data_IF_849811554177
#
_entry.id   IF_849811554177
#
_cell.length_a   1.000
_cell.length_b   1.000
_cell.length_c   1.000
_cell.angle_alpha   90.00
_cell.angle_beta   90.00
_cell.angle_gamma   90.00
#
_symmetry.space_group_name_H-M   'P 1'
#
loop_
_entity.id
_entity.type
_entity.pdbx_description
1 polymer ?
#
# COMPACT_ATOMS: atom_id res chain seq x y z
N UNK A 1 -40.97 -47.49 39.46
CA UNK A 1 -40.91 -47.49 37.70
C UNK A 1 -40.03 -46.20 37.20
N UNK A 2 -38.95 -45.71 37.09
CA UNK A 2 -38.20 -44.81 36.83
C UNK A 2 -38.18 -44.77 34.68
N UNK A 3 -38.47 -43.38 34.51
CA UNK A 3 -38.00 -42.92 33.05
C UNK A 3 -36.90 -42.00 33.37
N UNK A 4 -36.08 -42.35 32.92
CA UNK A 4 -34.60 -41.52 32.22
C UNK A 4 -35.24 -40.96 31.58
N UNK A 5 -34.61 -39.43 31.79
CA UNK A 5 -34.96 -38.16 30.74
C UNK A 5 -33.47 -38.22 30.28
N UNK A 6 -32.87 -38.01 29.07
CA UNK A 6 -31.68 -37.90 27.91
C UNK A 6 -31.76 -37.09 27.74
N UNK A 7 -30.59 -35.87 28.32
CA UNK A 7 -30.68 -34.56 28.31
C UNK A 7 -29.32 -34.59 26.74
N UNK A 8 -30.02 -34.00 25.62
CA UNK A 8 -29.78 -33.53 24.49
C UNK A 8 -28.87 -32.57 24.74
N UNK A 9 -27.38 -33.06 24.88
CA UNK A 9 -26.63 -31.95 24.55
C UNK A 9 -26.19 -31.26 23.15
N UNK A 10 -27.08 -30.31 22.47
CA UNK A 10 -26.58 -29.71 21.58
C UNK A 10 -25.45 -29.49 21.41
N UNK A 11 -24.63 -29.61 20.24
CA UNK A 11 -22.70 -29.61 20.02
C UNK A 11 -23.47 -28.24 19.59
N UNK A 12 -22.71 -27.24 20.47
CA UNK A 12 -21.89 -25.92 19.39
C UNK A 12 -20.99 -26.11 19.03
N UNK A 13 -21.46 -26.09 17.44
CA UNK A 13 -20.53 -26.00 16.47
C UNK A 13 -19.91 -24.34 16.70
N UNK A 14 -18.45 -24.32 16.69
CA UNK A 14 -17.89 -23.75 17.31
C UNK A 14 -17.56 -23.31 15.68
N UNK A 15 -18.04 -21.83 15.42
CA UNK A 15 -17.17 -20.76 14.20
C UNK A 15 -15.89 -21.12 14.14
N UNK A 16 -15.18 -21.52 13.75
CA UNK A 16 -13.61 -21.21 13.59
C UNK A 16 -13.87 -20.23 13.16
N UNK A 17 -13.01 -18.59 13.53
CA UNK A 17 -13.21 -17.57 13.06
C UNK A 17 -11.56 -17.42 12.22
N UNK A 18 -11.83 -18.26 11.00
CA UNK A 18 -10.35 -18.90 10.15
C UNK A 18 -9.99 -16.86 10.48
N UNK A 19 -8.90 -16.84 10.00
CA UNK A 19 -8.35 -15.51 10.68
C UNK A 19 -7.49 -15.25 8.92
N UNK A 20 -8.18 -14.29 8.21
CA UNK A 20 -7.94 -14.12 6.75
C UNK A 20 -6.64 -13.48 6.88
N UNK A 21 -5.85 -14.36 6.05
CA UNK A 21 -4.62 -14.08 5.51
C UNK A 21 -4.55 -12.96 4.83
N UNK A 22 -3.43 -11.85 5.12
CA UNK A 22 -3.43 -10.54 4.25
C UNK A 22 -2.07 -10.78 3.78
N UNK A 23 -2.20 -10.52 2.53
CA UNK A 23 -1.01 -10.01 1.99
C UNK A 23 -0.64 -8.59 1.31
N UNK A 24 0.75 -8.85 1.35
CA UNK A 24 1.55 -7.28 1.42
C UNK A 24 2.49 -7.25 0.38
N UNK A 25 2.00 -6.34 -0.84
CA UNK A 25 3.30 -6.19 -1.49
C UNK A 25 3.81 -4.50 -1.13
N UNK A 26 5.33 -5.32 -1.45
CA UNK A 26 5.90 -4.26 -1.32
C UNK A 26 7.14 -3.83 -2.68
N UNK A 27 7.35 -2.40 -2.98
CA UNK A 27 8.37 -2.32 -3.73
C UNK A 27 9.59 -2.86 -3.47
N UNK A 28 9.89 -2.35 -2.74
CA UNK A 28 11.60 -1.96 -2.56
C UNK A 28 12.00 -3.14 -1.09
N UNK A 29 13.23 -3.27 -0.58
CA UNK A 29 13.46 -4.27 0.33
C UNK A 29 13.47 -3.05 1.66
N UNK A 30 13.63 -1.26 1.47
CA UNK A 30 13.62 -0.70 2.32
C UNK A 30 12.24 -0.29 3.14
N UNK A 31 11.50 -0.72 2.22
CA UNK A 31 10.02 -0.24 2.54
C UNK A 31 9.17 -1.44 3.83
N UNK A 32 9.82 -3.25 3.19
CA UNK A 32 9.49 -3.68 3.65
C UNK A 32 9.93 -4.43 5.03
N UNK A 33 11.09 -4.02 5.46
CA UNK A 33 11.97 -4.34 6.72
C UNK A 33 11.27 -3.42 7.78
N UNK A 34 10.52 -2.63 7.81
CA UNK A 34 9.48 -2.47 8.96
C UNK A 34 8.77 -3.42 9.19
N UNK A 35 8.09 -4.28 8.13
CA UNK A 35 7.21 -5.28 8.86
C UNK A 35 7.62 -6.23 9.59
N UNK A 36 8.57 -6.91 9.65
CA UNK A 36 9.47 -7.71 10.50
C UNK A 36 10.55 -8.30 10.32
N UNK A 37 11.81 -8.84 11.07
CA UNK A 37 13.15 -8.93 10.85
C UNK A 37 13.04 -9.53 9.73
N UNK A 38 12.49 -10.64 9.27
CA UNK A 38 12.68 -11.19 7.96
C UNK A 38 11.88 -10.94 6.80
N UNK A 39 12.87 -10.28 6.22
CA UNK A 39 12.52 -9.58 5.29
C UNK A 39 12.71 -10.34 3.48
N UNK A 40 11.49 -10.66 3.05
CA UNK A 40 11.56 -11.49 1.82
C UNK A 40 12.87 -11.32 0.96
N UNK A 41 13.63 -11.85 -0.08
CA UNK A 41 14.54 -11.89 -1.32
C UNK A 41 13.47 -11.45 -2.52
N UNK A 42 13.88 -10.83 -2.90
CA UNK A 42 13.15 -10.10 -3.93
C UNK A 42 11.99 -11.39 -4.97
N UNK A 43 11.36 -11.21 -5.29
CA UNK A 43 9.85 -12.29 -6.05
C UNK A 43 10.06 -13.46 -5.38
N UNK A 44 10.66 -13.52 -3.88
CA UNK A 44 9.95 -14.77 -2.92
C UNK A 44 8.95 -14.04 -2.25
N UNK A 45 7.99 -14.98 -1.39
CA UNK A 45 6.69 -14.69 -0.35
C UNK A 45 7.11 -14.85 0.67
N UNK A 46 7.34 -14.18 1.84
CA UNK A 46 7.90 -14.30 3.12
C UNK A 46 6.29 -14.14 4.55
N UNK A 47 6.50 -15.59 5.28
CA UNK A 47 5.16 -15.50 6.11
C UNK A 47 6.04 -14.67 7.43
N UNK A 48 4.94 -13.76 8.53
CA UNK A 48 4.74 -12.97 8.69
C UNK A 48 4.87 -14.16 10.48
N UNK A 49 5.37 -13.24 11.57
CA UNK A 49 4.60 -14.36 12.95
C UNK A 49 3.26 -14.00 13.14
N UNK A 50 2.67 -13.18 12.69
CA UNK A 50 1.09 -12.60 12.49
C UNK A 50 0.70 -13.35 11.63
N UNK A 51 1.11 -14.39 10.68
CA UNK A 51 0.26 -14.99 9.72
C UNK A 51 0.43 -14.25 8.23
N UNK A 52 0.39 -12.44 8.85
CA UNK A 52 0.61 -12.45 7.09
C UNK A 52 1.87 -12.33 6.39
N UNK A 53 1.61 -12.61 5.46
CA UNK A 53 2.34 -12.80 3.69
C UNK A 53 2.92 -11.28 3.62
N UNK A 54 4.36 -11.52 3.14
CA UNK A 54 4.80 -10.34 2.53
C UNK A 54 5.74 -10.85 1.44
N UNK A 55 5.35 -10.11 0.13
CA UNK A 55 6.25 -9.87 -1.45
C UNK A 55 7.03 -8.45 -1.27
N UNK A 56 8.23 -9.19 -1.90
CA UNK A 56 8.68 -7.72 -2.89
C UNK A 56 8.88 -7.65 -4.25
N UNK A 57 7.61 -6.66 -5.08
CA UNK A 57 7.90 -6.96 -6.19
C UNK A 57 9.04 -6.75 -7.17
N UNK A 58 10.02 -5.75 -6.32
CA UNK A 58 10.33 -4.41 -7.36
C UNK A 58 9.53 -3.58 -7.64
N UNK A 59 10.22 -2.03 -8.70
CA UNK A 59 9.39 -0.97 -8.95
C UNK A 59 8.21 -1.43 -9.87
N UNK A 60 7.19 -0.77 -9.83
CA UNK A 60 6.47 -0.78 -11.18
C UNK A 60 5.16 -1.89 -11.57
N UNK A 61 4.18 -1.66 -12.21
CA UNK A 61 2.73 -2.12 -12.50
C UNK A 61 2.66 -3.74 -12.80
N UNK A 62 3.79 -4.06 -13.24
CA UNK A 62 4.08 -5.58 -13.93
C UNK A 62 4.43 -6.63 -12.57
N UNK A 63 5.28 -6.06 -12.20
CA UNK A 63 6.19 -7.06 -10.78
C UNK A 63 5.11 -6.95 -9.86
N UNK A 64 4.88 -5.83 -9.71
CA UNK A 64 3.31 -5.77 -8.69
C UNK A 64 2.46 -6.73 -8.64
N UNK A 65 1.77 -6.32 -9.74
CA UNK A 65 0.63 -7.55 -10.76
C UNK A 65 1.39 -8.90 -9.95
N UNK A 66 2.72 -9.32 -10.34
CA UNK A 66 2.57 -10.84 -10.33
C UNK A 66 3.15 -10.95 -9.06
N UNK A 67 3.72 -9.70 -8.11
CA UNK A 67 3.75 -10.13 -6.86
C UNK A 67 2.26 -10.64 -5.58
N UNK A 68 1.37 -9.94 -6.48
CA UNK A 68 -0.08 -9.92 -5.55
C UNK A 68 -0.61 -11.38 -6.01
N UNK A 69 -0.01 -11.94 -7.55
CA UNK A 69 -0.74 -13.63 -7.63
C UNK A 69 -0.34 -13.89 -7.18
N UNK A 70 1.27 -13.91 -6.80
CA UNK A 70 2.02 -15.29 -5.79
C UNK A 70 1.53 -15.04 -3.99
N UNK A 71 0.82 -13.86 -4.14
CA UNK A 71 0.53 -14.19 -2.27
C UNK A 71 -0.91 -14.45 -2.52
N UNK A 72 -1.42 -14.19 -3.29
CA UNK A 72 -2.90 -14.86 -3.72
C UNK A 72 -2.88 -16.78 -3.77
N UNK A 73 -2.18 -17.04 -4.18
CA UNK A 73 -1.62 -18.24 -4.46
C UNK A 73 -1.05 -19.15 -3.17
N UNK A 74 -0.47 -18.26 -2.34
CA UNK A 74 0.40 -18.61 -1.15
C UNK A 74 -0.74 -18.15 0.19
N UNK A 75 -2.33 -17.92 -0.15
CA UNK A 75 -3.56 -17.84 0.68
C UNK A 75 -4.07 -16.65 0.91
N UNK A 76 -3.55 -15.50 0.74
CA UNK A 76 -3.32 -14.30 0.53
C UNK A 76 -5.07 -14.16 0.41
N UNK A 77 -5.90 -13.95 1.53
CA UNK A 77 -7.49 -13.88 1.25
C UNK A 77 -7.79 -11.48 1.30
N UNK A 78 -6.75 -11.15 1.31
CA UNK A 78 -6.93 -9.93 1.09
C UNK A 78 -5.67 -9.50 0.99
N UNK A 79 -5.42 -7.64 0.17
CA UNK A 79 -4.22 -7.53 -0.54
C UNK A 79 -3.94 -6.18 0.00
N UNK A 80 -2.76 -5.72 0.41
CA UNK A 80 -2.43 -4.28 1.09
C UNK A 80 -1.24 -3.97 0.02
N UNK A 81 -1.20 -2.74 -1.05
CA UNK A 81 -0.25 -2.17 -1.39
C UNK A 81 0.54 -1.35 0.07
N UNK A 82 1.87 -1.73 0.23
CA UNK A 82 2.58 -0.58 1.28
C UNK A 82 4.05 -0.07 0.30
N UNK A 83 4.08 1.10 0.96
CA UNK A 83 5.23 1.44 0.58
C UNK A 83 4.83 3.82 0.78
N UNK A 84 5.94 3.98 -0.22
CA UNK A 84 6.37 5.44 -0.38
C UNK A 84 5.35 5.75 -1.57
N UNK A 85 5.13 7.23 -1.53
CA UNK A 85 4.31 8.07 -2.56
C UNK A 85 5.01 9.55 -3.02
N UNK A 86 4.78 9.75 -3.95
CA UNK A 86 5.12 11.30 -4.51
C UNK A 86 3.72 12.06 -3.87
N UNK A 87 4.08 13.09 -3.62
CA UNK A 87 2.66 14.10 -3.15
C UNK A 87 2.31 15.10 -4.31
N UNK A 88 1.14 15.15 -4.40
CA UNK A 88 0.59 15.89 -5.66
C UNK A 88 -0.10 16.94 -5.13
N UNK A 89 -0.87 17.30 -4.38
CA UNK A 89 -1.29 18.25 -3.19
C UNK A 89 -0.49 18.95 -2.62
N UNK A 90 -0.22 20.04 -2.91
CA UNK A 90 0.61 21.12 -2.26
C UNK A 90 -0.14 21.26 -0.29
N UNK A 91 -0.73 20.89 -0.23
CA UNK A 91 -0.88 20.38 1.39
C UNK A 91 -0.91 19.23 1.97
N UNK A 92 -0.27 18.18 0.81
CA UNK A 92 0.41 16.93 1.55
C UNK A 92 2.14 16.61 1.72
N UNK A 93 2.07 17.26 3.02
CA UNK A 93 3.25 16.93 3.18
C UNK A 93 4.48 16.03 3.60
N UNK A 94 5.63 15.53 2.92
CA UNK A 94 6.37 14.62 3.29
C UNK A 94 6.38 14.03 5.21
N UNK A 95 6.35 12.65 4.87
CA UNK A 95 6.12 12.21 6.18
C UNK A 95 4.59 11.77 6.38
N UNK A 96 3.76 12.18 6.13
CA UNK A 96 2.12 11.94 6.33
C UNK A 96 2.40 10.16 5.80
N UNK A 97 1.23 10.00 6.59
CA UNK A 97 0.60 8.36 5.97
C UNK A 97 -0.21 9.21 5.43
N UNK A 98 -0.68 8.42 4.53
CA UNK A 98 -1.82 8.34 2.96
C UNK A 98 -2.23 6.84 3.27
N UNK A 99 -3.62 7.40 3.14
CA UNK A 99 -4.75 6.13 3.27
C UNK A 99 -5.84 6.31 1.84
N UNK A 100 -5.45 6.04 0.73
CA UNK A 100 -6.43 6.34 0.30
C UNK A 100 -7.77 5.95 0.14
N UNK A 101 -8.69 6.63 -0.15
CA UNK A 101 -9.94 6.22 -1.01
C UNK A 101 -10.31 5.40 -2.05
N UNK A 102 -9.57 5.63 -3.42
CA UNK A 102 -9.24 5.28 -4.59
C UNK A 102 -7.87 5.00 -5.01
N UNK A 103 -7.48 4.36 -5.98
CA UNK A 103 -6.34 4.19 -6.80
C UNK A 103 -6.64 4.77 -8.07
N UNK A 104 -6.35 4.91 -8.94
CA UNK A 104 -6.50 5.57 -10.05
C UNK A 104 -5.48 5.54 -11.33
N UNK A 105 -5.69 5.16 -12.36
CA UNK A 105 -4.66 5.36 -13.72
C UNK A 105 -4.85 6.68 -14.40
N UNK A 106 -3.47 6.87 -14.79
CA UNK A 106 -3.67 7.88 -15.95
C UNK A 106 -4.98 8.00 -17.04
N UNK A 107 -5.07 6.65 -17.77
CA UNK A 107 -5.69 6.35 -18.52
C UNK A 107 -7.58 6.60 -17.69
N UNK A 108 -7.45 7.04 -16.65
CA UNK A 108 -8.87 6.94 -16.03
C UNK A 108 -9.64 5.70 -15.51
N UNK A 109 -8.89 4.78 -15.34
CA UNK A 109 -9.39 3.78 -14.36
C UNK A 109 -9.24 4.23 -13.46
N UNK A 110 -10.41 3.58 -12.59
CA UNK A 110 -10.06 3.91 -10.97
C UNK A 110 -10.87 2.88 -10.01
N UNK A 111 -10.47 2.50 -8.59
CA UNK A 111 -10.97 1.17 -7.57
C UNK A 111 -11.12 1.64 -6.83
N UNK A 112 -11.51 1.96 -6.14
CA UNK A 112 -12.24 2.12 -4.87
C UNK A 112 -11.71 1.17 -3.49
N UNK A 113 -10.61 1.96 -2.74
CA UNK A 113 -10.31 0.61 -1.04
C UNK A 113 -11.61 0.37 -0.66
N UNK A 114 -11.09 -0.89 0.47
CA UNK A 114 -12.14 -0.88 1.11
C UNK A 114 -12.35 -0.56 2.38
N UNK A 115 -13.44 0.36 2.35
CA UNK A 115 -13.72 1.29 3.60
C UNK A 115 -13.50 1.24 4.80
N UNK A 116 -14.11 -0.19 5.10
CA UNK A 116 -14.44 -0.49 6.69
C UNK A 116 -12.75 -0.57 7.09
N UNK A 117 -12.12 -1.27 6.17
CA UNK A 117 -10.87 -1.81 6.37
C UNK A 117 -9.93 -0.39 6.81
N UNK A 118 -10.03 0.82 5.53
CA UNK A 118 -9.18 1.70 5.87
C UNK A 118 -9.77 2.62 6.82
N UNK A 119 -10.72 2.46 7.36
CA UNK A 119 -11.43 3.65 8.44
C UNK A 119 -11.24 2.99 9.97
N UNK A 120 -10.88 1.29 9.99
CA UNK A 120 -10.34 1.01 11.32
C UNK A 120 -8.90 1.10 10.81
N UNK A 121 -8.40 1.28 10.32
CA UNK A 121 -6.65 1.58 10.08
C UNK A 121 -6.76 3.10 10.45
N UNK A 122 -7.63 3.62 9.98
CA UNK A 122 -7.33 4.74 10.26
C UNK A 122 -7.59 5.28 12.02
N UNK A 123 -8.43 4.61 12.45
CA UNK A 123 -8.76 4.93 13.91
C UNK A 123 -7.90 5.01 14.29
N UNK A 124 -7.15 3.41 14.46
CA UNK A 124 -6.07 3.00 15.26
C UNK A 124 -4.70 4.19 14.86
N UNK A 125 -4.55 4.50 13.62
CA UNK A 125 -3.12 5.69 13.52
C UNK A 125 -3.45 7.04 13.86
N UNK A 126 -4.75 7.50 14.37
CA UNK A 126 -5.20 8.67 14.24
C UNK A 126 -4.81 9.10 15.58
N UNK A 127 -3.92 8.73 16.48
CA UNK A 127 -3.86 8.86 18.10
C UNK A 127 -2.10 9.18 17.69
N UNK A 128 -1.55 8.64 16.61
CA UNK A 128 -0.24 8.83 16.59
C UNK A 128 0.34 9.11 15.14
N UNK A 129 -0.13 9.75 14.12
CA UNK A 129 -0.20 10.49 13.06
C UNK A 129 -1.25 11.27 12.34
N UNK A 130 -1.21 12.60 12.39
CA UNK A 130 -1.97 13.21 10.86
C UNK A 130 -1.58 12.17 9.86
N UNK A 131 -3.28 11.55 9.75
CA UNK A 131 -3.89 10.72 8.49
C UNK A 131 -4.62 12.23 7.30
N UNK A 132 -3.72 11.05 6.24
CA UNK A 132 -4.71 12.42 4.55
C UNK A 132 -5.67 11.10 3.93
N UNK A 133 -6.27 11.15 3.15
CA UNK A 133 -6.97 10.37 2.87
C UNK A 133 -6.83 11.04 0.65
N UNK A 134 -7.83 10.79 0.14
CA UNK A 134 -7.92 10.80 -1.15
C UNK A 134 -7.56 10.44 -2.35
N UNK A 135 -7.62 10.32 -3.38
CA UNK A 135 -7.08 9.56 -4.80
C UNK A 135 -5.77 9.50 -4.58
N UNK A 136 -5.03 8.64 -5.21
CA UNK A 136 -3.49 7.88 -5.50
C UNK A 136 -3.21 7.56 -7.04
N UNK A 137 -2.58 8.44 -7.53
CA UNK A 137 -2.89 8.20 -8.71
C UNK A 137 -1.17 7.01 -9.21
N UNK A 138 -1.84 6.19 -9.97
CA UNK A 138 -0.70 5.22 -10.65
C UNK A 138 -0.05 5.56 -11.46
N UNK A 139 1.19 5.78 -12.09
CA UNK A 139 2.01 6.46 -13.09
C UNK A 139 3.04 5.50 -13.71
N UNK A 140 3.05 5.03 -14.69
CA UNK A 140 4.07 4.13 -15.07
C UNK A 140 5.51 5.04 -15.11
N UNK A 141 5.62 5.96 -14.86
CA UNK A 141 6.75 6.70 -14.29
C UNK A 141 7.42 7.86 -13.84
N UNK A 142 8.02 7.74 -13.01
CA UNK A 142 8.15 8.48 -11.68
C UNK A 142 8.46 10.03 -11.75
N UNK A 143 7.34 10.96 -11.69
CA UNK A 143 7.02 11.99 -11.58
C UNK A 143 8.39 13.39 -10.85
N UNK A 144 9.05 13.60 -11.57
CA UNK A 144 10.10 14.51 -10.70
C UNK A 144 10.20 15.76 -10.45
N UNK A 145 9.19 16.88 -11.83
CA UNK A 145 9.09 17.87 -11.57
C UNK A 145 8.30 18.67 -11.10
N UNK A 146 7.97 19.76 -10.48
CA UNK A 146 7.51 20.39 -9.94
C UNK A 146 6.12 20.80 -10.69
N UNK A 147 6.59 20.93 -12.01
CA UNK A 147 5.56 21.17 -13.29
C UNK A 147 4.90 20.42 -13.22
N UNK A 148 5.48 19.11 -13.30
CA UNK A 148 4.55 18.04 -13.79
C UNK A 148 3.62 17.33 -12.30
N UNK A 149 3.97 17.89 -11.69
CA UNK A 149 3.22 17.06 -10.31
C UNK A 149 1.86 17.89 -10.32
N UNK A 150 2.31 19.62 -10.50
CA UNK A 150 1.21 20.56 -10.44
C UNK A 150 0.53 20.26 -11.51
N UNK A 151 0.84 20.12 -12.88
CA UNK A 151 -0.53 19.41 -14.19
C UNK A 151 -0.99 18.22 -13.78
N UNK A 152 -0.41 17.22 -13.24
CA UNK A 152 -1.33 15.76 -12.58
C UNK A 152 -2.28 16.56 -11.89
N UNK A 153 -2.36 16.96 -10.25
CA UNK A 153 -2.74 17.65 -9.60
C UNK A 153 -4.35 18.28 -10.58
N UNK A 154 -3.91 18.71 -10.96
CA UNK A 154 -4.86 19.98 -11.72
C UNK A 154 -5.86 18.86 -12.52
N UNK A 155 -5.00 17.92 -13.42
CA UNK A 155 -6.07 17.37 -14.06
C UNK A 155 -6.42 15.86 -13.68
N UNK A 156 -5.82 15.58 -12.47
CA UNK A 156 -6.96 14.28 -12.00
C UNK A 156 -7.52 14.97 -10.54
N UNK A 157 -6.83 15.77 -9.99
CA UNK A 157 -7.05 15.79 -8.18
C UNK A 157 -6.63 14.65 -7.36
N UNK A 158 -5.72 14.15 -8.01
CA UNK A 158 -5.02 12.82 -6.97
C UNK A 158 -4.29 13.50 -6.13
N UNK A 159 -3.81 13.60 -4.97
CA UNK A 159 -3.63 14.13 -3.93
C UNK A 159 -1.95 13.51 -3.82
N UNK A 160 -1.83 11.99 -3.81
CA UNK A 160 -0.35 11.45 -4.55
C UNK A 160 -0.29 10.73 -5.69
N UNK A 161 1.00 10.25 -5.91
CA UNK A 161 1.59 8.93 -6.89
C UNK A 161 2.24 8.49 -6.58
N UNK A 162 2.35 7.04 -7.03
CA UNK A 162 2.68 5.65 -7.42
C UNK A 162 3.27 5.34 -8.33
N UNK A 163 3.89 3.94 -8.36
CA UNK A 163 3.79 3.06 -9.74
C UNK A 163 3.54 1.76 -9.56
N UNK A 164 2.66 1.09 -8.36
CA UNK A 164 2.23 -0.09 -8.21
C UNK A 164 0.77 -0.22 -7.83
N UNK A 165 0.23 0.68 -7.43
CA UNK A 165 -1.36 0.32 -6.19
C UNK A 165 -2.76 -0.06 -7.39
N UNK A 166 -2.53 0.75 -8.34
CA UNK A 166 -2.88 0.61 -9.58
C UNK A 166 -3.34 -0.57 -9.59
N UNK A 167 -2.22 -1.98 -10.04
CA UNK A 167 -1.97 -3.31 -10.34
C UNK A 167 -2.14 -4.34 -9.44
N UNK A 168 -1.65 -3.55 -7.99
CA UNK A 168 -2.12 -4.57 -7.43
C UNK A 168 -3.64 -4.88 -6.60
N UNK A 169 -4.38 -3.48 -7.21
CA UNK A 169 -5.76 -2.98 -6.85
C UNK A 169 -6.74 -3.96 -8.53
N UNK A 170 -6.09 -4.06 -9.38
CA UNK A 170 -6.28 -4.60 -10.52
C UNK A 170 -6.48 -6.33 -9.89
N UNK A 171 -5.56 -6.72 -9.27
CA UNK A 171 -5.36 -8.39 -9.42
C UNK A 171 -6.06 -8.92 -7.99
N UNK A 172 -6.90 -7.82 -6.63
CA UNK A 172 -7.47 -7.79 -6.05
C UNK A 172 -9.12 -7.87 -6.96
N UNK A 173 -9.05 -6.83 -7.36
CA UNK A 173 -10.57 -6.78 -7.81
C UNK A 173 -10.85 -8.18 -8.91
N UNK A 174 -10.18 -8.79 -9.57
CA UNK A 174 -10.48 -9.86 -10.44
C UNK A 174 -10.56 -10.91 -9.14
N UNK A 175 -10.02 -11.15 -8.21
CA UNK A 175 -10.11 -12.37 -7.38
C UNK A 175 -11.21 -11.65 -6.35
N UNK A 176 -11.93 -10.63 -6.16
CA UNK A 176 -13.02 -10.13 -5.13
C UNK A 176 -12.27 -10.52 -3.95
N UNK A 177 -11.20 -9.73 -4.28
CA UNK A 177 -10.41 -9.53 -2.61
C UNK A 177 -10.72 -8.03 -2.19
N UNK A 178 -10.38 -7.91 -0.80
CA UNK A 178 -10.54 -6.51 -0.20
C UNK A 178 -9.05 -5.95 -0.62
N UNK A 179 -9.02 -4.80 -0.68
CA UNK A 179 -7.47 -3.98 -0.93
C UNK A 179 -7.61 -2.60 -0.20
N UNK A 180 -6.75 -2.37 0.37
CA UNK A 180 -6.01 -1.23 0.60
C UNK A 180 -4.82 -0.91 0.37
N UNK A 181 -4.73 0.71 0.12
CA UNK A 181 -2.66 0.95 -0.13
C UNK A 181 -2.73 1.86 1.25
N UNK A 182 -1.44 1.37 1.57
CA UNK A 182 -0.63 2.19 2.75
C UNK A 182 0.52 3.01 2.22
N UNK A 183 0.31 4.47 2.28
CA UNK A 183 1.40 5.29 1.42
C UNK A 183 2.10 6.16 2.54
N UNK A 184 3.34 6.40 2.45
CA UNK A 184 3.77 7.94 3.25
C UNK A 184 4.63 8.65 1.95
N UNK A 185 4.08 9.60 2.36
CA UNK A 185 4.72 10.47 1.37
C UNK A 185 6.32 10.95 1.36
N UNK A 186 6.88 10.85 0.91
CA UNK A 186 8.18 10.66 0.42
C UNK A 186 9.23 12.56 0.42
N UNK A 187 8.36 12.66 -0.66
CA UNK A 187 8.55 14.25 -1.49
C UNK A 187 7.17 14.96 -1.96
N UNK A 188 7.36 16.34 -1.42
CA UNK A 188 6.29 17.01 -1.62
C UNK A 188 5.45 17.51 -3.21
N UNK A 189 4.21 17.82 -3.38
CA UNK A 189 4.18 18.75 -4.44
C UNK A 189 5.46 19.88 -5.37
N UNK A 190 5.90 21.01 -4.23
CA UNK A 190 6.77 21.45 -4.12
C UNK A 190 8.65 21.37 -4.47
N UNK A 191 8.17 19.78 -4.45
CA UNK A 191 9.89 18.88 -4.41
C UNK A 191 10.10 18.84 -5.31
N UNK A 192 11.24 18.88 -6.34
CA UNK A 192 11.74 18.03 -7.26
C UNK A 192 12.50 16.91 -7.15
N UNK A 193 12.39 15.70 -7.75
CA UNK A 193 13.45 15.06 -7.56
C UNK A 193 14.58 14.96 -8.26
N UNK A 194 15.78 14.69 -7.46
CA UNK A 194 16.65 14.84 -8.01
C UNK A 194 17.11 13.78 -9.78
N UNK A 195 18.08 14.76 -10.51
CA UNK A 195 17.98 13.87 -11.99
C UNK A 195 18.63 12.20 -11.78
N UNK A 196 19.44 12.15 -10.69
CA UNK A 196 20.10 10.90 -10.63
C UNK A 196 19.42 9.89 -9.90
N UNK A 197 17.98 10.29 -9.15
CA UNK A 197 16.61 9.70 -8.91
C UNK A 197 16.21 8.67 -9.90
N UNK A 198 15.81 10.11 -11.00
CA UNK A 198 15.48 9.56 -12.38
C UNK A 198 16.12 8.98 -13.40
N UNK A 199 17.30 9.05 -13.40
CA UNK A 199 18.35 8.26 -14.50
C UNK A 199 18.75 7.15 -13.71
N UNK A 200 18.57 6.80 -12.19
CA UNK A 200 18.43 5.36 -12.01
C UNK A 200 17.54 4.40 -11.59
N UNK A 201 16.27 4.50 -12.24
CA UNK A 201 15.24 4.05 -12.69
C UNK A 201 15.58 3.19 -14.35
N UNK A 202 16.26 1.93 -14.40
CA UNK A 202 17.03 1.33 -15.71
C UNK A 202 15.10 0.90 -16.28
N UNK A 203 15.73 0.70 -17.67
CA UNK A 203 14.32 0.05 -18.25
C UNK A 203 13.41 -1.17 -17.69
N UNK A 204 14.24 -1.50 -16.68
CA UNK A 204 13.32 -2.89 -16.14
C UNK A 204 12.56 -2.42 -14.70
N UNK A 205 12.52 -1.36 -14.59
CA UNK A 205 11.88 -0.52 -13.11
C UNK A 205 12.78 -1.03 -11.71
N UNK A 206 14.24 -1.46 -11.74
CA UNK A 206 15.21 -1.81 -10.80
C UNK A 206 15.90 -0.47 -10.19
N UNK A 207 15.52 0.12 -8.92
CA UNK A 207 16.54 1.13 -8.84
C UNK A 207 17.91 0.44 -8.36
N UNK A 208 18.46 1.16 -9.36
CA UNK A 208 20.03 0.97 -8.33
C UNK A 208 20.62 1.73 -7.72
N UNK A 209 19.85 1.30 -6.41
CA UNK A 209 20.50 2.56 -5.50
C UNK A 209 21.63 2.44 -5.15
N UNK A 210 22.76 1.55 -5.28
CA UNK A 210 24.01 2.09 -5.60
C UNK A 210 24.07 2.94 -6.65
N UNK A 211 24.08 3.26 -7.48
CA UNK A 211 24.28 3.83 -8.74
C UNK A 211 24.03 5.50 -8.62
N UNK A 212 22.74 5.57 -7.56
CA UNK A 212 22.22 6.77 -7.27
C UNK A 212 23.76 7.05 -5.98
N UNK A 213 23.61 6.39 -4.94
CA UNK A 213 24.97 6.94 -4.12
C UNK A 213 26.49 7.57 -4.68
N UNK A 214 26.51 6.61 -5.81
CA UNK A 214 28.21 6.93 -6.31
C UNK A 214 27.98 8.28 -7.06
N UNK A 215 26.84 8.98 -8.26
CA UNK A 215 26.44 9.96 -8.92
C UNK A 215 26.44 10.98 -7.88
N UNK A 216 25.84 11.01 -6.71
CA UNK A 216 25.49 11.84 -6.14
C UNK A 216 26.87 12.24 -5.05
N UNK A 217 27.87 11.13 -4.93
CA UNK A 217 28.98 12.10 -4.47
C UNK A 217 30.18 12.67 -5.13
N UNK A 218 29.84 12.31 -6.60
CA UNK A 218 30.60 12.99 -7.84
C UNK A 218 29.99 14.54 -8.06
N UNK A 219 28.90 15.07 -7.29
CA UNK A 219 28.35 16.42 -7.50
C UNK A 219 27.97 17.30 -6.69
N UNK A 220 29.22 18.16 -5.95
CA UNK A 220 29.06 19.10 -4.46
C UNK A 220 27.61 19.64 -4.80
N UNK A 221 27.02 19.90 -5.79
CA UNK A 221 26.07 21.06 -6.02
C UNK A 221 24.58 20.23 -5.25
N UNK A 222 24.84 19.14 -5.70
CA UNK A 222 23.88 17.75 -5.35
C UNK A 222 23.84 17.60 -3.13
N UNK A 223 24.72 17.87 -2.67
CA UNK A 223 24.92 16.74 -1.45
C UNK A 223 23.76 18.00 -0.30
N UNK A 224 22.99 19.46 -0.94
CA UNK A 224 22.05 19.75 0.15
C UNK A 224 20.86 19.09 -0.36
N UNK A 225 20.95 18.90 -1.37
CA UNK A 225 19.55 17.84 -2.24
C UNK A 225 19.13 16.80 -1.94
N UNK A 226 20.43 15.95 -1.26
CA UNK A 226 20.71 14.38 -0.95
C UNK A 226 20.35 14.45 0.40
N UNK A 227 21.11 15.76 0.93
CA UNK A 227 20.57 15.57 2.91
C UNK A 227 19.21 15.42 2.43
N UNK A 228 18.85 16.37 2.24
CA UNK A 228 16.91 16.61 2.35
C UNK A 228 16.40 15.73 1.71
N UNK A 229 16.46 14.78 1.03
CA UNK A 229 16.01 13.31 0.34
C UNK A 229 16.28 12.25 1.57
N UNK A 230 17.50 12.16 1.75
CA UNK A 230 17.66 11.34 2.70
C UNK A 230 16.58 12.00 4.46
N UNK A 231 16.95 13.06 4.69
CA UNK A 231 16.05 13.17 5.69
C UNK A 231 14.53 12.74 5.83
N UNK A 232 13.71 12.95 4.26
CA UNK A 232 12.50 12.85 3.96
C UNK A 232 12.53 11.72 3.82
N UNK A 233 13.36 10.57 3.16
CA UNK A 233 13.50 9.24 3.26
C UNK A 233 13.32 8.68 4.68
N UNK A 234 14.30 9.00 5.43
CA UNK A 234 13.76 8.66 6.75
C UNK A 234 12.82 9.37 7.67
N UNK A 235 11.87 10.30 7.23
CA UNK A 235 11.14 10.97 8.20
C UNK A 235 9.90 9.55 7.76
N UNK A 236 9.68 8.97 6.03
CA UNK A 236 8.70 8.69 5.37
C UNK A 236 8.75 7.11 6.29
N UNK A 237 10.00 6.70 6.34
CA UNK A 237 10.76 5.53 6.89
C UNK A 237 10.03 5.05 8.69
N UNK A 238 10.18 6.05 9.32
CA UNK A 238 9.72 5.84 10.97
C UNK A 238 8.14 6.26 10.32
N UNK A 239 7.40 6.56 9.29
CA UNK A 239 6.20 6.67 9.80
C UNK A 239 5.61 5.40 8.99
N UNK A 240 6.35 4.80 8.01
CA UNK A 240 6.08 3.24 7.71
C UNK A 240 6.15 2.17 8.97
N UNK A 241 6.76 2.31 9.53
CA UNK A 241 7.76 1.95 11.14
C UNK A 241 6.40 1.89 12.04
N UNK A 242 5.53 3.18 12.20
CA UNK A 242 4.51 3.40 13.24
C UNK A 242 3.54 2.41 12.89
N UNK A 243 3.28 2.53 11.23
CA UNK A 243 1.73 2.16 10.94
C UNK A 243 2.01 0.18 11.02
N UNK A 244 3.23 -0.04 10.74
CA UNK A 244 3.72 -1.67 10.81
C UNK A 244 3.90 -2.31 11.85
N UNK A 245 3.71 -1.27 13.28
CA UNK A 245 3.61 -1.63 14.44
C UNK A 245 2.35 -1.28 15.76
N UNK A 246 1.39 -0.80 14.81
CA UNK A 246 -0.16 -0.94 15.11
C UNK A 246 -0.82 -2.41 15.00
N UNK A 247 -0.18 -3.07 14.33
CA UNK A 247 -1.05 -4.67 14.24
C UNK A 247 -1.91 -4.76 13.60
N UNK A 248 -2.66 -3.45 13.33
CA UNK A 248 -4.06 -3.37 12.42
C UNK A 248 -3.68 -3.55 10.85
N UNK A 249 -3.10 -4.02 10.11
CA UNK A 249 -2.45 -4.36 8.87
C UNK A 249 -3.74 -5.78 8.75
N UNK A 250 -3.71 -6.52 9.49
CA UNK A 250 -4.42 -7.62 9.90
C UNK A 250 -6.05 -7.09 10.32
N UNK A 251 -7.15 -7.02 9.81
CA UNK A 251 -8.68 -6.93 10.19
C UNK A 251 -9.03 -8.15 11.63
N UNK A 252 -8.99 -7.88 12.29
CA UNK A 252 -9.42 -8.77 13.44
C UNK A 252 -10.83 -9.32 12.53
N UNK A 253 -11.53 -9.12 12.05
CA UNK A 253 -12.60 -9.47 11.71
C UNK A 253 -13.17 -8.43 10.11
N UNK A 254 -12.27 -9.39 9.45
CA UNK A 254 -13.74 -9.43 7.84
C UNK A 254 -14.89 -10.48 8.11
N UNK A 255 -16.01 -9.52 9.01
CA UNK A 255 -17.09 -9.62 8.90
C UNK A 255 -17.48 -9.29 7.59
N UNK A 256 -17.58 -10.15 6.70
CA UNK A 256 -18.22 -10.14 5.73
C UNK A 256 -19.74 -10.11 5.01
N UNK A 257 -20.28 -8.75 5.70
CA UNK A 257 -21.98 -8.97 5.73
C UNK A 257 -22.05 -9.33 4.26
N UNK A 258 -23.01 -9.84 3.21
CA UNK A 258 -23.35 -9.53 2.10
C UNK A 258 -23.20 -8.03 1.75
N UNK A 259 -23.08 -7.49 1.00
CA UNK A 259 -23.32 -6.46 0.48
C UNK A 259 -23.95 -6.36 -0.59
N UNK A 260 -25.39 -6.59 0.43
CA UNK A 260 -26.54 -6.37 -0.77
C UNK A 260 -27.21 -5.25 -1.37
N UNK A 261 -26.70 -4.66 -1.85
CA UNK A 261 -26.57 -3.14 -2.64
C UNK A 261 -27.12 -3.32 -4.13
N UNK A 262 -27.98 -4.26 -3.98
CA UNK A 262 -28.58 -4.50 -4.99
C UNK A 262 -30.17 -3.95 -5.33
N UNK A 263 -29.69 -2.58 -5.41
CA UNK A 263 -31.07 -1.78 -5.56
C UNK A 263 -31.48 -2.38 -7.22
N UNK A 264 -32.73 -2.93 -7.28
CA UNK A 264 -33.36 -3.27 -8.29
C UNK A 264 -34.67 -2.54 -8.60
N UNK A 265 -34.35 -1.37 -8.97
CA UNK A 265 -35.27 -0.82 -9.73
C UNK A 265 -36.02 -1.35 -10.85
N UNK A 266 -36.98 -2.08 -10.66
CA UNK A 266 -38.30 -2.13 -11.51
C UNK A 266 -39.05 -1.16 -11.71
N UNK A 267 -39.33 -0.56 -12.72
CA UNK A 267 -40.10 0.33 -13.37
C UNK A 267 -41.52 -0.18 -13.60
N UNK A 268 -42.56 -0.01 -13.58
CA UNK A 268 -43.73 0.52 -14.28
C UNK A 268 -43.91 1.69 -15.22
#
# INVERSE_FOLDING_TARGET
MGTRGVSKFGALRGHSLTTKVVGIVCALQGEARHLGPRVPRHASVTSRADGTLVAIAGVGCTAAAAAACKLIDAGAAALVSWGMAGGLDPALAAGRIFLPSEVAGIDGASISTAQGWREQLSAALMAYHPLTGGKLLTSSRSIASVAAKAALFRETAAAAVDMESLSVAQVALAHALPFIAVRVIVDGAGDALPSAVRDAADASGQLRVWRLFGQILLAPAGVTSVLRLTRRYWAASRALAVVARTGHLAPEAFALGPDTGGSQGAGV
#
